data_IF_365139577039
#
_entry.id   IF_365139577039
#
_cell.length_a   1.000
_cell.length_b   1.000
_cell.length_c   1.000
_cell.angle_alpha   90.00
_cell.angle_beta   90.00
_cell.angle_gamma   90.00
#
_symmetry.space_group_name_H-M   'P 1'
#
loop_
_entity.id
_entity.type
_entity.pdbx_description
1 polymer ?
#
# COMPACT_ATOMS: atom_id res chain seq x y z
N UNK A 1 -22.45 28.16 10.70
CA UNK A 1 -21.51 28.30 9.52
C UNK A 1 -21.07 27.43 9.25
N UNK A 2 -21.35 26.29 8.48
CA UNK A 2 -21.27 25.21 8.07
C UNK A 2 -20.86 24.72 6.61
N UNK A 3 -21.66 25.70 5.93
CA UNK A 3 -22.28 25.79 4.38
C UNK A 3 -20.79 26.33 3.40
N UNK A 4 -20.23 26.80 3.78
CA UNK A 4 -18.98 27.31 3.00
C UNK A 4 -18.04 26.33 2.79
N UNK A 5 -17.82 25.46 3.95
CA UNK A 5 -16.75 24.22 3.67
C UNK A 5 -16.95 23.03 2.76
N UNK A 6 -18.38 22.82 2.41
CA UNK A 6 -18.54 21.50 1.64
C UNK A 6 -18.33 22.12 0.40
N UNK A 7 -18.70 23.44 -0.21
CA UNK A 7 -19.01 24.15 -0.86
C UNK A 7 -17.57 24.50 -2.32
N UNK A 8 -16.69 24.42 -1.53
CA UNK A 8 -15.39 24.55 -2.72
C UNK A 8 -14.75 23.28 -2.37
N UNK A 9 -14.60 23.28 -4.19
CA UNK A 9 -14.23 22.02 -4.91
C UNK A 9 -13.03 21.25 -4.80
N UNK A 10 -11.78 22.43 -4.08
CA UNK A 10 -10.95 22.18 -3.58
C UNK A 10 -10.52 20.92 -2.24
N UNK A 11 -11.29 21.90 -1.32
CA UNK A 11 -11.40 20.95 0.18
C UNK A 11 -12.32 19.70 -0.21
N UNK A 12 -13.55 19.53 -1.07
CA UNK A 12 -14.03 18.12 -1.27
C UNK A 12 -12.90 17.52 -1.34
N UNK A 13 -12.25 17.84 -2.47
CA UNK A 13 -10.92 16.87 -3.16
C UNK A 13 -9.77 16.32 -2.35
N UNK A 14 -9.49 17.44 -0.85
CA UNK A 14 -9.25 16.73 0.04
C UNK A 14 -9.67 15.63 0.84
N UNK A 15 -10.69 16.21 1.32
CA UNK A 15 -11.76 14.93 2.22
C UNK A 15 -11.19 14.11 1.64
N UNK A 16 -11.84 13.65 0.17
CA UNK A 16 -11.88 12.58 -0.47
C UNK A 16 -10.67 11.70 -0.43
N UNK A 17 -9.65 12.28 -1.09
CA UNK A 17 -7.94 11.91 -1.26
C UNK A 17 -7.85 11.33 -0.06
N UNK A 18 -7.82 12.41 1.47
CA UNK A 18 -7.61 11.82 2.76
C UNK A 18 -8.42 10.48 2.94
N UNK A 19 -9.59 10.38 3.08
CA UNK A 19 -10.14 9.51 3.48
C UNK A 19 -10.00 7.85 2.42
N UNK A 20 -9.35 8.12 1.42
CA UNK A 20 -9.10 6.93 0.28
C UNK A 20 -7.85 6.52 0.85
N UNK A 21 -6.86 7.37 1.39
CA UNK A 21 -5.52 6.97 1.82
C UNK A 21 -5.69 6.30 2.83
N UNK A 22 -6.61 6.67 4.02
CA UNK A 22 -6.61 6.08 5.19
C UNK A 22 -7.26 4.65 4.98
N UNK A 23 -8.36 4.56 4.57
CA UNK A 23 -9.06 3.18 3.57
C UNK A 23 -8.12 2.53 3.39
N UNK A 24 -6.94 2.84 2.34
CA UNK A 24 -5.98 2.19 1.83
C UNK A 24 -4.94 2.20 2.67
N UNK A 25 -4.51 2.88 3.64
CA UNK A 25 -3.96 2.37 5.04
C UNK A 25 -4.05 1.10 5.94
N UNK A 26 -5.36 1.54 5.98
CA UNK A 26 -5.72 0.19 7.07
C UNK A 26 -6.02 -1.01 6.79
N UNK A 27 -6.63 -0.94 5.28
CA UNK A 27 -6.41 -2.27 4.01
C UNK A 27 -5.01 -3.01 4.00
N UNK A 28 -4.28 -2.30 3.46
CA UNK A 28 -2.78 -3.05 3.58
C UNK A 28 -2.58 -3.30 5.16
N UNK A 29 -2.40 -3.04 5.78
CA UNK A 29 -2.31 -3.19 6.98
C UNK A 29 -3.13 -4.39 7.78
N UNK A 30 -4.20 -4.17 7.37
CA UNK A 30 -5.01 -5.98 7.80
C UNK A 30 -4.73 -6.90 6.23
N UNK A 31 -4.14 -6.51 5.36
CA UNK A 31 -3.23 -7.96 4.53
C UNK A 31 -2.34 -7.94 4.99
N UNK A 32 -1.20 -7.34 5.38
CA UNK A 32 -0.11 -7.66 5.57
C UNK A 32 -0.28 -8.49 7.41
N UNK A 33 -0.88 -8.04 7.87
CA UNK A 33 -1.28 -9.19 9.41
C UNK A 33 -1.24 -10.26 9.04
N UNK A 34 -2.70 -10.70 7.89
CA UNK A 34 -2.88 -11.34 7.82
C UNK A 34 -2.05 -12.54 6.43
N UNK A 35 -1.43 -11.87 5.90
CA UNK A 35 -0.21 -12.68 5.24
C UNK A 35 0.85 -13.14 6.62
N UNK A 36 0.93 -12.50 7.13
CA UNK A 36 1.95 -12.45 8.30
C UNK A 36 1.37 -13.75 9.05
N UNK A 37 0.16 -14.21 9.32
CA UNK A 37 -0.14 -15.20 10.41
C UNK A 37 -0.22 -16.54 9.72
N UNK A 38 -0.64 -16.45 8.24
CA UNK A 38 -0.23 -17.53 7.44
C UNK A 38 0.55 -18.15 6.89
N UNK A 39 1.40 -17.21 6.67
CA UNK A 39 3.13 -17.39 6.56
C UNK A 39 3.57 -18.09 7.86
N UNK A 40 3.63 -18.04 8.50
CA UNK A 40 3.84 -18.78 10.00
C UNK A 40 3.03 -19.66 10.61
N UNK A 41 1.89 -19.82 10.00
CA UNK A 41 1.04 -21.40 9.75
C UNK A 41 1.96 -22.52 9.22
N UNK A 42 2.14 -21.82 7.70
CA UNK A 42 3.15 -22.71 6.94
C UNK A 42 4.44 -23.09 7.16
N UNK A 43 5.30 -22.21 7.56
CA UNK A 43 6.45 -22.84 7.79
C UNK A 43 6.08 -23.69 9.04
N UNK A 44 5.23 -23.86 9.92
CA UNK A 44 4.99 -24.44 10.85
C UNK A 44 4.58 -26.31 10.29
N UNK A 45 3.55 -26.04 9.22
CA UNK A 45 3.34 -27.28 8.55
C UNK A 45 3.71 -28.06 7.65
N UNK A 46 5.30 -27.28 7.06
CA UNK A 46 6.52 -27.61 6.66
C UNK A 46 7.25 -28.78 7.48
N UNK A 47 7.04 -28.60 8.48
CA UNK A 47 7.58 -29.18 9.64
C UNK A 47 6.92 -30.73 9.72
N UNK A 48 5.98 -30.65 9.61
CA UNK A 48 4.98 -31.94 10.45
C UNK A 48 4.27 -32.55 8.99
N UNK A 49 3.98 -32.17 7.88
CA UNK A 49 3.30 -32.90 6.83
C UNK A 49 2.90 -32.04 5.81
N UNK A 50 4.07 -33.41 4.28
CA UNK A 50 3.62 -32.96 2.86
C UNK A 50 2.32 -33.65 2.53
N UNK A 51 1.29 -33.30 1.86
CA UNK A 51 0.23 -33.40 1.42
C UNK A 51 -0.45 -32.02 0.91
N UNK A 52 -1.67 -32.68 0.29
CA UNK A 52 -2.27 -31.63 -0.51
C UNK A 52 -2.64 -29.96 0.33
N UNK A 53 -3.20 -30.09 1.75
CA UNK A 53 -3.33 -29.35 2.50
C UNK A 53 -2.48 -28.33 2.43
N UNK A 54 -0.68 -28.58 2.54
CA UNK A 54 0.45 -27.93 2.67
C UNK A 54 0.29 -26.85 1.09
N UNK A 55 -0.34 -27.74 -0.04
CA UNK A 55 -0.22 -26.94 -1.58
C UNK A 55 -0.98 -25.84 -1.90
N UNK A 56 -2.37 -25.78 -1.11
CA UNK A 56 -3.82 -25.09 -0.90
C UNK A 56 -3.02 -24.23 -0.07
N UNK A 57 -2.48 -24.30 0.95
CA UNK A 57 -1.83 -23.33 2.06
C UNK A 57 -1.18 -22.45 1.29
N UNK A 58 0.10 -23.00 0.60
CA UNK A 58 0.84 -22.17 -0.22
C UNK A 58 0.54 -21.24 -1.11
N UNK A 59 -0.23 -21.74 -2.28
CA UNK A 59 -1.17 -21.37 -3.05
C UNK A 59 -2.01 -19.74 -2.40
N UNK A 60 -2.80 -20.21 -1.36
CA UNK A 60 -3.22 -18.76 -0.45
C UNK A 60 -2.61 -17.91 -0.13
N UNK A 61 -0.93 -18.45 0.50
CA UNK A 61 -0.44 -17.53 0.79
C UNK A 61 0.46 -16.58 -0.49
N UNK A 62 0.86 -16.84 -1.73
CA UNK A 62 0.90 -16.50 -2.63
C UNK A 62 -0.16 -14.96 -2.97
N UNK A 63 -1.34 -15.83 -2.91
CA UNK A 63 -2.58 -14.56 -3.57
C UNK A 63 -2.45 -14.01 -2.38
N UNK A 64 -2.17 -13.97 -0.93
CA UNK A 64 -2.11 -12.69 -0.57
C UNK A 64 -1.07 -12.03 -0.36
N UNK A 65 -0.18 -12.43 -0.94
CA UNK A 65 1.43 -11.54 -1.04
C UNK A 65 1.42 -10.75 -1.90
N UNK A 66 0.12 -11.64 -3.28
CA UNK A 66 0.27 -10.67 -4.05
C UNK A 66 -0.83 -9.63 -4.14
N UNK A 67 -1.73 -10.00 -3.76
CA UNK A 67 -2.61 -8.74 -3.22
C UNK A 67 -2.53 -7.71 -2.25
N UNK A 68 -1.58 -8.09 -1.60
CA UNK A 68 -0.45 -6.94 -0.33
C UNK A 68 0.12 -6.47 -1.06
N UNK A 69 0.86 -7.09 -1.97
CA UNK A 69 1.68 -6.26 -3.42
C UNK A 69 1.28 -4.71 -3.79
N UNK A 70 -0.18 -5.58 -4.60
CA UNK A 70 -1.05 -4.93 -5.16
C UNK A 70 -1.58 -3.29 -4.24
N UNK A 71 -2.06 -3.79 -3.23
CA UNK A 71 -2.60 -2.64 -2.07
C UNK A 71 -1.56 -1.88 -1.86
N UNK A 72 0.14 -2.28 -1.58
CA UNK A 72 0.90 -1.17 -1.63
C UNK A 72 1.43 -0.20 -2.44
N UNK A 73 1.30 -0.78 -4.06
CA UNK A 73 1.48 0.50 -4.68
C UNK A 73 0.16 0.80 -5.15
N UNK A 74 -0.71 0.35 -5.06
CA UNK A 74 -2.13 1.38 -4.85
C UNK A 74 -2.21 2.58 -3.57
N UNK A 75 -1.57 2.06 -2.39
CA UNK A 75 -1.49 3.43 -1.28
C UNK A 75 -0.67 4.08 -1.63
N UNK A 76 1.00 3.78 -2.49
CA UNK A 76 1.82 4.72 -2.33
C UNK A 76 1.22 5.43 -3.75
N UNK A 77 0.69 5.40 -4.80
CA UNK A 77 0.28 6.15 -5.89
C UNK A 77 -0.73 7.31 -5.28
N UNK A 78 -1.60 6.88 -4.38
CA UNK A 78 -2.53 7.88 -3.91
C UNK A 78 -1.85 8.42 -2.85
N UNK A 79 -1.00 7.90 -2.18
CA UNK A 79 0.52 8.96 -1.22
C UNK A 79 1.05 10.08 -2.03
N UNK A 80 1.32 9.75 -3.49
CA UNK A 80 1.92 10.78 -4.26
C UNK A 80 1.49 11.69 -4.53
N UNK A 81 0.03 10.94 -5.15
CA UNK A 81 -1.15 11.98 -5.92
C UNK A 81 -1.95 13.10 -4.77
N UNK A 82 -1.61 12.39 -3.55
CA UNK A 82 -2.81 14.02 -2.71
C UNK A 82 -1.23 14.48 -2.31
N UNK A 83 0.07 14.27 -2.03
CA UNK A 83 1.07 15.03 -1.59
C UNK A 83 1.09 15.78 -2.92
N UNK A 84 1.86 15.72 -4.12
CA UNK A 84 1.33 16.98 -4.87
C UNK A 84 0.40 17.37 -5.01
N UNK A 85 -1.03 17.12 -4.87
CA UNK A 85 -2.16 17.82 -5.03
C UNK A 85 -1.77 18.33 -3.64
N UNK A 86 -1.70 18.61 -2.57
CA UNK A 86 -1.18 19.38 -1.38
C UNK A 86 -0.40 20.48 -1.73
N UNK A 87 0.69 20.04 -2.49
CA UNK A 87 1.66 21.22 -2.56
C UNK A 87 1.51 21.84 -3.79
N UNK A 88 0.01 21.89 -4.30
CA UNK A 88 0.11 22.96 -5.45
C UNK A 88 -1.35 23.93 -4.93
N UNK A 89 -1.46 23.43 -3.73
CA UNK A 89 -2.60 24.48 -3.18
C UNK A 89 -2.11 24.97 -1.98
N UNK A 90 -1.21 25.51 -2.07
CA UNK A 90 -0.76 26.70 -0.69
C UNK A 90 -1.41 27.65 -0.10
N UNK A 91 -2.40 27.74 -0.97
CA UNK A 91 -3.53 28.56 -0.06
C UNK A 91 -4.55 28.17 0.87
N UNK A 92 -4.31 26.53 0.44
CA UNK A 92 -5.00 26.01 2.16
C UNK A 92 -4.34 25.58 3.16
N UNK A 93 -3.24 25.91 3.46
CA UNK A 93 -2.34 25.14 3.78
C UNK A 93 -2.42 25.15 5.18
N UNK A 94 -3.60 26.96 5.91
CA UNK A 94 -3.68 26.82 7.21
C UNK A 94 -4.82 26.18 7.49
N UNK A 95 -5.69 25.44 6.34
CA UNK A 95 -7.26 24.89 6.78
C UNK A 95 -7.28 23.47 7.46
N UNK A 96 -8.12 23.44 8.54
CA UNK A 96 -8.34 21.92 8.77
C UNK A 96 -8.03 20.57 8.04
N UNK A 97 -8.00 21.07 6.80
CA UNK A 97 -8.33 19.30 5.85
C UNK A 97 -6.95 19.43 5.06
N UNK A 98 -6.06 20.59 5.34
CA UNK A 98 -4.51 20.59 4.80
C UNK A 98 -3.69 19.60 6.32
N UNK A 99 -4.25 20.01 7.29
CA UNK A 99 -3.71 19.26 8.43
C UNK A 99 -3.96 17.95 8.44
N UNK A 100 -5.83 17.59 8.62
CA UNK A 100 -5.93 16.44 8.14
C UNK A 100 -5.13 15.33 6.98
N UNK A 101 -4.92 15.82 5.95
CA UNK A 101 -4.23 15.00 5.00
C UNK A 101 -2.86 15.12 4.85
N UNK A 102 -2.33 16.04 5.76
CA UNK A 102 -1.11 15.74 6.59
C UNK A 102 -0.47 14.84 7.13
N UNK A 103 -1.48 14.66 8.05
CA UNK A 103 -1.74 13.25 9.22
C UNK A 103 -1.82 11.98 8.55
N UNK A 104 -2.51 11.63 7.28
CA UNK A 104 -2.79 10.60 7.26
C UNK A 104 -1.71 10.18 6.09
N UNK A 105 -0.91 11.10 5.65
CA UNK A 105 0.28 10.96 4.32
C UNK A 105 1.49 10.47 5.63
N UNK A 106 1.46 11.14 6.72
CA UNK A 106 2.33 10.27 8.03
C UNK A 106 1.96 9.35 8.06
N UNK A 107 0.67 8.34 8.24
CA UNK A 107 0.48 7.35 8.59
C UNK A 107 0.41 6.49 7.41
N UNK A 108 0.33 6.92 6.64
CA UNK A 108 0.68 5.96 4.48
C UNK A 108 2.04 6.29 4.64
N UNK A 109 2.51 6.76 5.05
CA UNK A 109 4.29 6.82 4.72
C UNK A 109 4.42 5.51 5.58
N UNK A 110 4.33 5.23 7.15
CA UNK A 110 4.54 4.31 8.00
C UNK A 110 3.89 3.09 7.66
N UNK A 111 2.57 3.09 7.20
CA UNK A 111 2.77 1.45 6.91
C UNK A 111 3.33 1.70 5.62
N UNK A 112 3.33 2.11 4.71
CA UNK A 112 4.16 1.55 3.39
C UNK A 112 5.59 0.89 3.60
N UNK A 113 6.05 1.88 5.06
CA UNK A 113 7.06 1.18 5.42
C UNK A 113 7.34 -0.06 6.53
N UNK A 114 6.33 -0.04 7.04
CA UNK A 114 5.95 -1.24 7.91
C UNK A 114 5.27 -2.40 7.12
N UNK A 115 4.57 -2.02 6.12
CA UNK A 115 4.03 -3.26 5.04
C UNK A 115 5.05 -3.51 3.70
N UNK A 116 5.91 -3.49 3.78
CA UNK A 116 7.19 -3.43 2.63
C UNK A 116 6.93 -5.34 2.28
N UNK A 117 6.29 -5.54 1.31
CA UNK A 117 6.81 -6.34 0.74
C UNK A 117 8.48 -7.17 0.83
N UNK A 118 8.81 -7.82 1.66
CA UNK A 118 10.10 -8.01 1.18
C UNK A 118 10.92 -8.41 -0.46
N UNK A 119 11.54 -7.75 -0.50
CA UNK A 119 12.59 -7.63 -1.77
C UNK A 119 12.53 -8.65 -1.89
N UNK A 120 11.50 -8.80 -3.12
CA UNK A 120 12.20 -10.14 -4.51
C UNK A 120 10.49 -10.35 -5.25
N UNK A 121 10.50 -8.84 -6.16
CA UNK A 121 9.20 -9.01 -7.29
C UNK A 121 9.12 -7.51 -7.87
N UNK A 122 10.00 -6.67 -8.11
CA UNK A 122 9.98 -6.37 -9.20
C UNK A 122 11.94 -5.68 -9.47
N UNK A 123 13.04 -6.37 -9.85
CA UNK A 123 13.70 -6.03 -10.86
C UNK A 123 13.83 -7.19 -12.11
N UNK A 124 12.79 -6.55 -12.94
CA UNK A 124 12.89 -7.46 -14.36
C UNK A 124 14.41 -7.65 -14.56
N UNK A 125 15.46 -8.17 -14.79
CA UNK A 125 16.41 -8.20 -15.16
C UNK A 125 16.34 -8.66 -16.55
N UNK A 126 16.92 -7.72 -17.55
CA UNK A 126 17.09 -7.69 -18.94
C UNK A 126 18.34 -8.69 -18.86
N UNK A 127 18.13 -9.88 -19.55
CA UNK A 127 19.42 -11.24 -19.71
C UNK A 127 19.48 -10.58 -21.22
N UNK A 128 20.75 -9.22 -20.81
CA UNK A 128 21.33 -9.37 -22.56
C UNK A 128 22.57 -9.84 -22.13
N UNK A 129 22.70 -11.53 -22.36
CA UNK A 129 23.74 -12.07 -22.83
C UNK A 129 23.79 -11.79 -24.28
N UNK A 130 24.89 -10.58 -24.47
CA UNK A 130 25.83 -10.43 -25.83
C UNK A 130 26.97 -11.45 -25.65
N UNK A 131 26.89 -12.97 -26.41
CA UNK A 131 28.01 -13.22 -27.02
C UNK A 131 28.31 -12.88 -28.01
N UNK A 132 29.75 -12.29 -27.93
CA UNK A 132 30.63 -12.14 -29.04
C UNK A 132 31.58 -13.09 -29.44
N UNK A 133 31.43 -14.33 -29.96
CA UNK A 133 32.51 -14.92 -31.14
C UNK A 133 33.14 -13.53 -31.80
N UNK A 134 34.13 -13.38 -31.97
CA UNK A 134 35.49 -13.43 -32.78
C UNK A 134 36.97 -13.58 -31.66
#
# INVERSE_FOLDING_TARGET
MFRRTMAHPVIRQFILRTAVLNYLGKSLKQQWNDLRKLSAVLGKAEENHKGEAQQMLSQLVEVLRLKTAASHRLLKREYDELFTYMMDKRDLWDSPEYFKAKAALGMAIHNLRTCAPTKTMDEGQPRGRVVNDR
#
